data_IF_835577762593
#
_entry.id   IF_835577762593
#
_cell.length_a   1.000
_cell.length_b   1.000
_cell.length_c   1.000
_cell.angle_alpha   90.00
_cell.angle_beta   90.00
_cell.angle_gamma   90.00
#
_symmetry.space_group_name_H-M   'P 1'
#
loop_
_entity.id
_entity.type
_entity.pdbx_description
1 polymer ?
#
# COMPACT_ATOMS: atom_id res chain seq x y z
N UNK A 1 11.75 -6.76 17.68
CA UNK A 1 11.29 -6.94 16.62
C UNK A 1 11.38 -8.62 16.51
N UNK A 2 10.22 -8.88 16.27
CA UNK A 2 9.32 -10.23 15.94
C UNK A 2 9.58 -9.52 14.53
N UNK A 3 10.12 -10.38 14.02
CA UNK A 3 9.93 -11.00 12.17
C UNK A 3 8.33 -11.90 12.23
N UNK A 4 7.38 -11.09 12.29
CA UNK A 4 6.29 -11.59 12.32
C UNK A 4 6.12 -12.43 11.13
N UNK A 5 6.00 -13.73 11.63
CA UNK A 5 5.87 -14.93 10.82
C UNK A 5 4.75 -14.83 9.58
N UNK A 6 5.21 -13.90 8.44
CA UNK A 6 3.97 -13.25 7.81
C UNK A 6 3.90 -14.83 6.64
N UNK A 7 2.74 -15.56 7.03
CA UNK A 7 2.02 -17.04 6.49
C UNK A 7 2.29 -16.58 5.02
N UNK A 8 2.70 -17.28 4.25
CA UNK A 8 2.95 -16.88 2.55
C UNK A 8 1.84 -17.42 2.33
N UNK A 9 1.23 -16.00 2.04
CA UNK A 9 -0.05 -15.95 1.54
C UNK A 9 0.04 -16.23 -0.33
N UNK A 10 -0.22 -17.80 -0.24
CA UNK A 10 0.22 -18.17 -2.03
C UNK A 10 -1.21 -18.28 -2.80
N UNK A 11 -1.39 -17.67 -3.66
CA UNK A 11 -2.63 -17.43 -4.54
C UNK A 11 -2.53 -18.73 -5.64
N UNK A 12 -3.52 -19.37 -6.19
CA UNK A 12 -3.38 -20.19 -7.29
C UNK A 12 -3.98 -19.65 -8.14
N UNK A 13 -2.56 -19.69 -9.56
CA UNK A 13 -3.11 -19.27 -10.75
C UNK A 13 -3.20 -20.29 -11.35
N UNK A 14 -4.25 -20.35 -12.20
CA UNK A 14 -4.26 -20.81 -13.31
C UNK A 14 -4.58 -20.32 -15.18
N UNK A 15 -4.03 -21.20 -15.84
CA UNK A 15 -4.28 -20.70 -16.97
C UNK A 15 -5.49 -20.42 -17.80
N UNK A 16 -5.09 -19.46 -18.24
CA UNK A 16 -6.89 -19.04 -18.91
C UNK A 16 -7.62 -19.66 -19.76
N UNK A 17 -8.50 -20.40 -20.01
CA UNK A 17 -9.03 -21.01 -21.04
C UNK A 17 -9.16 -20.58 -22.14
N UNK A 18 -8.89 -19.27 -22.51
CA UNK A 18 -8.61 -18.98 -23.78
C UNK A 18 -7.11 -19.29 -24.37
N UNK A 19 -5.95 -19.05 -23.39
CA UNK A 19 -4.66 -19.35 -23.77
C UNK A 19 -4.56 -20.96 -23.34
N UNK A 20 -4.68 -21.85 -23.01
CA UNK A 20 -4.92 -23.22 -22.77
C UNK A 20 -5.69 -23.97 -23.55
N UNK A 21 -6.39 -23.52 -24.81
CA UNK A 21 -7.12 -23.97 -25.84
C UNK A 21 -6.90 -24.76 -26.80
N UNK A 22 -5.62 -25.10 -26.66
CA UNK A 22 -5.24 -26.11 -27.79
C UNK A 22 -4.36 -27.03 -26.43
N UNK A 23 -4.31 -26.64 -25.40
CA UNK A 23 -3.85 -27.61 -24.42
C UNK A 23 -4.62 -29.06 -23.85
N UNK A 24 -4.24 -30.46 -23.90
CA UNK A 24 -4.75 -31.24 -23.26
C UNK A 24 -4.50 -31.82 -21.66
N UNK A 25 -3.96 -30.54 -20.93
CA UNK A 25 -3.16 -30.72 -20.04
C UNK A 25 -4.41 -30.83 -18.99
N UNK A 26 -4.34 -30.96 -17.65
CA UNK A 26 -5.20 -31.10 -16.38
C UNK A 26 -5.29 -29.65 -15.39
N UNK A 27 -6.34 -29.49 -14.88
CA UNK A 27 -6.47 -28.13 -14.20
C UNK A 27 -5.05 -28.42 -13.37
N UNK A 28 -4.37 -29.28 -13.32
CA UNK A 28 -3.33 -29.06 -12.01
C UNK A 28 -2.06 -29.24 -12.44
N UNK A 29 -1.83 -29.31 -14.25
CA UNK A 29 -0.52 -28.78 -14.97
C UNK A 29 -0.68 -27.52 -15.20
N UNK A 30 -2.04 -26.83 -15.38
CA UNK A 30 -2.42 -25.29 -15.83
C UNK A 30 -2.12 -24.65 -14.54
N UNK A 31 -2.01 -25.09 -13.58
CA UNK A 31 -1.99 -24.60 -11.89
C UNK A 31 -0.58 -24.38 -11.19
N UNK A 32 -0.79 -22.69 -11.21
CA UNK A 32 0.78 -22.97 -10.14
C UNK A 32 0.30 -21.97 -9.36
N UNK A 33 0.88 -21.96 -7.95
CA UNK A 33 0.73 -21.42 -6.43
C UNK A 33 2.02 -20.11 -6.42
N UNK A 34 1.70 -19.30 -6.45
CA UNK A 34 1.88 -17.69 -6.44
C UNK A 34 2.28 -16.93 -5.60
N UNK A 35 3.45 -16.70 -4.29
CA UNK A 35 3.30 -15.61 -3.53
C UNK A 35 3.24 -14.82 -3.49
N UNK A 36 1.74 -14.06 -2.88
CA UNK A 36 2.04 -12.70 -2.77
C UNK A 36 2.00 -11.88 -1.94
N UNK A 37 2.26 -10.92 -1.43
CA UNK A 37 2.72 -10.14 -2.20
C UNK A 37 3.83 -10.67 -2.81
N UNK A 38 5.05 -10.33 -3.98
CA UNK A 38 6.26 -10.70 -4.41
C UNK A 38 7.51 -10.76 -3.59
N UNK A 39 8.07 -12.04 -3.75
CA UNK A 39 9.61 -10.83 -2.60
C UNK A 39 9.95 -10.27 -3.65
N UNK A 40 11.11 -9.37 -3.43
CA UNK A 40 12.13 -8.67 -4.35
C UNK A 40 12.50 -9.06 -4.94
N UNK A 41 12.93 -10.10 -5.15
CA UNK A 41 13.46 -11.38 -6.45
C UNK A 41 13.12 -12.20 -7.33
N UNK A 42 11.50 -12.18 -6.86
CA UNK A 42 10.90 -13.07 -7.52
C UNK A 42 10.64 -12.04 -9.44
N UNK A 43 10.89 -13.20 -10.01
CA UNK A 43 10.44 -12.78 -11.58
C UNK A 43 9.35 -13.08 -12.28
N UNK A 44 8.89 -12.77 -13.00
CA UNK A 44 7.66 -13.76 -14.07
C UNK A 44 8.31 -14.93 -14.90
N UNK A 45 9.16 -14.43 -15.13
CA UNK A 45 10.04 -15.63 -16.09
C UNK A 45 10.74 -17.11 -15.00
N UNK A 46 10.30 -16.83 -14.25
CA UNK A 46 10.41 -18.31 -13.38
C UNK A 46 9.08 -18.91 -12.90
N UNK A 47 8.13 -18.12 -13.15
CA UNK A 47 6.45 -19.07 -13.37
C UNK A 47 6.27 -19.25 -14.16
N UNK A 48 6.88 -18.73 -15.38
CA UNK A 48 6.80 -19.27 -17.19
C UNK A 48 7.35 -20.19 -17.04
N UNK A 49 8.76 -20.43 -16.79
CA UNK A 49 9.93 -21.40 -16.80
C UNK A 49 9.32 -23.24 -16.42
N UNK A 50 8.48 -22.79 -15.06
CA UNK A 50 7.75 -23.80 -14.53
C UNK A 50 6.66 -24.27 -15.78
N UNK A 51 6.07 -23.82 -16.56
CA UNK A 51 5.09 -24.19 -17.03
C UNK A 51 5.93 -24.51 -18.44
N UNK A 52 6.82 -24.38 -18.96
CA UNK A 52 7.67 -25.01 -19.86
C UNK A 52 8.35 -26.31 -19.63
N UNK A 53 8.31 -26.52 -17.92
CA UNK A 53 9.29 -28.22 -17.91
C UNK A 53 8.09 -28.92 -17.57
N UNK A 54 6.80 -28.03 -17.65
CA UNK A 54 5.41 -29.37 -17.69
C UNK A 54 4.94 -29.21 -19.27
N UNK A 55 5.72 -29.17 -20.28
CA UNK A 55 5.45 -28.70 -21.95
C UNK A 55 4.50 -28.27 -22.41
N UNK A 56 4.10 -26.97 -21.72
CA UNK A 56 2.95 -26.26 -21.84
C UNK A 56 3.18 -25.02 -23.25
N UNK A 57 4.38 -24.86 -23.06
CA UNK A 57 4.41 -23.52 -24.01
C UNK A 57 4.76 -24.28 -25.43
N UNK A 58 4.65 -25.44 -25.58
CA UNK A 58 4.42 -25.46 -27.20
C UNK A 58 3.15 -25.42 -27.82
N UNK A 59 2.29 -25.21 -27.09
CA UNK A 59 0.53 -24.92 -26.88
C UNK A 59 0.67 -23.82 -26.41
N UNK A 60 1.41 -23.26 -25.57
CA UNK A 60 0.34 -21.70 -25.13
C UNK A 60 1.65 -20.82 -25.61
N UNK A 61 1.17 -19.49 -26.08
CA UNK A 61 1.84 -18.55 -26.22
C UNK A 61 2.35 -17.57 -24.93
N UNK A 62 3.46 -17.86 -25.30
CA UNK A 62 4.61 -17.76 -24.02
C UNK A 62 4.46 -16.06 -23.48
N UNK A 63 4.17 -14.66 -24.40
CA UNK A 63 3.97 -13.89 -24.34
C UNK A 63 2.50 -13.69 -23.35
N UNK A 64 1.60 -14.03 -24.06
CA UNK A 64 0.18 -14.14 -23.59
C UNK A 64 0.21 -13.83 -22.68
N UNK A 65 0.82 -15.94 -21.94
CA UNK A 65 1.19 -16.34 -20.53
C UNK A 65 1.60 -15.23 -19.59
N UNK A 66 2.91 -14.76 -20.07
CA UNK A 66 3.34 -13.58 -18.98
C UNK A 66 2.66 -12.38 -19.02
N UNK A 67 1.71 -11.81 -19.64
CA UNK A 67 1.24 -10.64 -19.68
C UNK A 67 -0.14 -11.47 -18.56
N UNK A 68 -0.55 -12.43 -18.82
CA UNK A 68 -1.51 -12.98 -17.96
C UNK A 68 -1.20 -12.72 -16.52
N UNK A 69 0.01 -13.16 -16.27
CA UNK A 69 0.92 -14.10 -14.96
C UNK A 69 0.99 -12.27 -14.15
N UNK A 70 1.43 -11.51 -15.23
CA UNK A 70 1.64 -9.73 -14.92
C UNK A 70 0.17 -9.19 -14.32
N UNK A 71 -0.67 -9.54 -14.96
CA UNK A 71 -1.89 -9.06 -14.79
C UNK A 71 -2.69 -9.60 -13.24
N UNK A 72 -2.20 -11.08 -13.11
CA UNK A 72 -2.58 -11.78 -12.16
C UNK A 72 -2.47 -11.50 -10.42
N UNK A 73 -0.91 -11.22 -10.85
CA UNK A 73 0.14 -11.07 -9.89
C UNK A 73 -0.08 -9.25 -9.13
N UNK A 74 -0.33 -8.35 -9.95
CA UNK A 74 -0.61 -7.12 -9.51
C UNK A 74 -1.95 -7.17 -9.19
N UNK A 75 -2.97 -7.65 -9.48
CA UNK A 75 -4.66 -7.76 -9.07
C UNK A 75 -4.70 -8.21 -7.54
N UNK A 76 -4.25 -9.14 -7.38
CA UNK A 76 -4.04 -10.17 -6.68
C UNK A 76 -2.60 -9.30 -5.39
N UNK A 77 -1.79 -8.50 -5.77
CA UNK A 77 -1.15 -7.74 -4.47
C UNK A 77 -1.85 -6.75 -4.17
N UNK A 78 -2.85 -6.00 -5.53
CA UNK A 78 -3.67 -4.89 -4.91
C UNK A 78 -5.00 -5.23 -3.63
N UNK A 79 -5.51 -6.39 -4.55
CA UNK A 79 -6.16 -6.95 -3.72
C UNK A 79 -6.12 -7.39 -1.78
N UNK A 80 -4.83 -7.80 -2.02
CA UNK A 80 -4.15 -8.24 -0.81
C UNK A 80 -3.78 -7.06 0.46
N UNK A 81 -3.63 -5.60 -0.53
CA UNK A 81 -3.06 -4.22 -0.01
C UNK A 81 -4.39 -3.72 0.85
N UNK A 82 -5.53 -3.35 -0.33
CA UNK A 82 -6.90 -3.75 0.20
C UNK A 82 -7.41 -4.12 1.71
N UNK A 83 -7.08 -5.49 1.56
CA UNK A 83 -7.89 -6.56 2.70
C UNK A 83 -6.94 -6.29 3.87
N UNK A 84 -5.81 -5.72 3.89
CA UNK A 84 -4.82 -5.43 4.98
C UNK A 84 -5.20 -3.89 5.49
N UNK A 85 -5.25 -3.38 4.64
CA UNK A 85 -6.05 -1.65 4.50
C UNK A 85 -7.05 -1.72 5.50
N UNK A 86 -8.04 -2.54 5.22
CA UNK A 86 -9.34 -2.43 5.12
C UNK A 86 -9.18 -3.19 6.55
N UNK A 87 -8.43 -3.98 7.49
CA UNK A 87 -8.32 -5.21 8.28
C UNK A 87 -7.85 -3.88 9.36
N UNK A 88 -6.90 -3.23 9.10
CA UNK A 88 -6.13 -2.06 10.17
C UNK A 88 -7.55 -1.04 10.31
N UNK A 89 -7.97 -0.07 8.80
CA UNK A 89 -9.31 0.26 9.51
C UNK A 89 -10.41 0.12 10.39
N UNK A 90 -10.20 -1.33 10.34
CA UNK A 90 -11.34 -2.19 11.02
C UNK A 90 -10.80 -2.20 12.60
N UNK A 91 -9.72 -2.25 12.92
CA UNK A 91 -8.83 -1.93 14.14
C UNK A 91 -8.69 -1.12 14.65
N UNK A 92 -8.52 -0.24 13.89
CA UNK A 92 -9.05 1.49 14.61
C UNK A 92 -9.83 2.31 14.83
N UNK A 93 -10.81 1.98 14.17
CA UNK A 93 -12.62 1.73 14.17
C UNK A 93 -13.02 1.07 16.05
N UNK A 94 -12.19 -0.28 16.05
CA UNK A 94 -12.73 -1.18 17.02
C UNK A 94 -11.94 -0.61 18.66
N UNK A 95 -10.33 -0.23 18.35
CA UNK A 95 -9.78 0.16 19.13
C UNK A 95 -9.97 1.73 19.91
N UNK A 96 -10.80 2.47 18.97
CA UNK A 96 -10.85 4.12 19.29
C UNK A 96 -9.41 4.56 18.59
N UNK A 97 -9.88 5.47 18.04
CA UNK A 97 -8.28 6.70 17.69
C UNK A 97 -8.10 6.70 18.82
N UNK A 98 -7.10 5.96 19.52
CA UNK A 98 -6.29 6.44 20.28
C UNK A 98 -4.90 7.26 19.21
N UNK A 99 -4.82 8.18 19.19
CA UNK A 99 -3.89 9.46 19.19
C UNK A 99 -3.02 9.23 20.23
N UNK A 100 -2.12 8.41 19.71
CA UNK A 100 -0.49 8.71 20.53
C UNK A 100 -0.12 9.88 20.14
N UNK A 101 -0.87 10.71 21.42
CA UNK A 101 0.00 12.24 21.33
C UNK A 101 1.69 11.92 22.29
N UNK A 102 2.13 10.86 21.26
CA UNK A 102 3.36 10.89 21.94
C UNK A 102 4.52 10.62 20.70
N UNK A 103 3.52 10.93 19.65
CA UNK A 103 5.33 11.33 18.73
C UNK A 103 5.69 12.73 19.52
N UNK A 104 6.66 12.20 20.57
CA UNK A 104 7.74 12.94 21.03
C UNK A 104 8.75 13.26 20.07
N UNK A 105 8.49 14.29 19.07
CA UNK A 105 9.87 14.92 18.09
C UNK A 105 11.11 14.51 19.26
N UNK A 106 11.95 14.04 18.23
CA UNK A 106 13.32 13.77 19.48
C UNK A 106 14.00 15.40 19.73
N UNK A 107 14.68 15.90 20.59
CA UNK A 107 14.49 17.01 21.39
C UNK A 107 14.18 18.36 20.60
N UNK A 108 13.33 19.01 21.56
CA UNK A 108 12.91 20.17 21.58
C UNK A 108 12.82 20.44 23.08
N UNK A 109 13.57 20.36 23.96
CA UNK A 109 12.98 20.90 25.06
C UNK A 109 12.72 22.51 25.14
N UNK A 110 11.44 22.69 24.76
CA UNK A 110 10.74 23.90 25.25
C UNK A 110 10.40 24.59 26.36
N UNK A 111 11.43 25.04 26.78
CA UNK A 111 11.67 26.00 28.01
C UNK A 111 10.13 26.58 28.51
N UNK A 112 9.22 25.80 28.76
CA UNK A 112 7.59 26.37 29.55
C UNK A 112 7.51 28.18 29.74
N UNK A 113 8.75 28.69 30.09
CA UNK A 113 8.78 29.86 30.69
C UNK A 113 8.82 31.12 29.94
N UNK A 114 8.55 31.24 28.45
CA UNK A 114 8.58 32.28 27.67
C UNK A 114 7.12 32.82 26.91
N UNK A 115 7.05 33.91 27.36
CA UNK A 115 5.68 34.68 27.08
C UNK A 115 5.17 34.42 25.49
N UNK A 116 4.22 34.10 25.04
CA UNK A 116 3.35 34.16 23.90
C UNK A 116 3.69 35.32 23.20
N UNK A 117 3.63 36.18 23.73
CA UNK A 117 4.21 37.47 22.91
C UNK A 117 6.00 37.31 22.15
N UNK A 118 6.72 36.70 22.89
CA UNK A 118 8.30 36.29 22.31
C UNK A 118 7.83 35.40 21.39
N UNK A 119 7.24 34.37 21.35
CA UNK A 119 6.82 33.32 20.45
C UNK A 119 6.13 33.58 19.15
N UNK A 120 5.20 34.40 19.13
CA UNK A 120 4.65 35.02 18.52
C UNK A 120 5.72 35.77 17.50
N UNK A 121 6.27 36.69 18.35
CA UNK A 121 6.80 37.88 17.50
C UNK A 121 8.17 36.83 16.53
N UNK A 122 8.45 35.71 17.40
CA UNK A 122 9.97 35.29 16.52
C UNK A 122 8.88 34.50 14.98
N UNK A 123 8.18 33.78 15.32
CA UNK A 123 7.14 33.55 14.36
C UNK A 123 6.50 34.24 13.09
N UNK A 124 5.96 35.14 13.73
CA UNK A 124 6.06 36.81 12.56
C UNK A 124 7.49 36.56 12.07
N UNK A 125 8.70 37.20 12.41
CA UNK A 125 9.82 37.50 12.17
C UNK A 125 10.87 36.79 11.22
N UNK A 126 9.89 35.57 11.46
CA UNK A 126 10.85 34.14 10.67
C UNK A 126 9.85 33.46 9.63
N UNK A 127 8.99 33.50 9.28
CA UNK A 127 8.35 33.26 8.57
C UNK A 127 7.69 34.31 7.10
N UNK A 128 7.84 33.54 6.14
CA UNK A 128 7.61 34.79 5.03
C UNK A 128 6.10 35.36 4.99
N UNK A 129 5.79 36.14 4.69
CA UNK A 129 4.42 36.91 4.74
C UNK A 129 3.54 36.31 4.28
N UNK A 130 3.91 36.10 2.99
CA UNK A 130 2.88 35.28 2.45
C UNK A 130 2.32 33.76 2.60
N UNK A 131 3.16 33.11 3.37
CA UNK A 131 2.35 31.78 3.51
C UNK A 131 1.84 32.40 5.15
N UNK A 132 1.84 33.10 6.37
CA UNK A 132 1.36 33.75 7.13
C UNK A 132 0.07 34.27 6.54
N UNK A 133 -0.17 35.21 5.93
CA UNK A 133 -1.06 35.35 5.35
C UNK A 133 -2.51 34.36 4.82
N UNK A 134 -2.07 33.50 4.22
CA UNK A 134 -2.74 32.59 3.55
C UNK A 134 -3.20 31.56 4.56
N UNK A 135 -2.33 31.59 6.02
CA UNK A 135 -2.54 30.67 7.04
C UNK A 135 -3.80 31.29 7.42
N UNK A 136 -3.70 32.76 7.83
CA UNK A 136 -4.83 33.59 8.70
C UNK A 136 -6.00 33.96 7.89
N UNK A 137 -5.77 33.92 6.19
CA UNK A 137 -7.17 33.50 5.55
C UNK A 137 -7.94 32.05 5.63
N UNK A 138 -7.27 30.84 5.90
CA UNK A 138 -7.46 29.71 5.49
C UNK A 138 -8.18 29.80 7.59
N UNK A 139 -7.63 30.44 8.53
CA UNK A 139 -7.92 30.27 10.01
C UNK A 139 -9.25 31.22 9.87
N UNK A 140 -9.65 32.36 9.11
CA UNK A 140 -10.98 33.13 9.14
C UNK A 140 -11.94 32.36 8.40
N UNK A 141 -11.63 31.81 7.18
CA UNK A 141 -12.85 30.87 6.41
C UNK A 141 -13.17 29.78 7.39
N UNK A 142 -12.23 28.99 8.05
CA UNK A 142 -12.79 27.83 8.93
C UNK A 142 -14.02 28.93 10.13
N UNK A 143 -13.46 29.62 10.68
CA UNK A 143 -14.07 30.55 11.76
C UNK A 143 -15.29 30.52 10.82
N UNK A 144 -15.73 31.09 9.63
CA UNK A 144 -16.74 31.15 9.16
C UNK A 144 -17.80 30.37 8.92
N UNK A 145 -17.01 29.05 8.74
CA UNK A 145 -17.81 27.48 8.39
C UNK A 145 -18.64 27.44 9.67
N UNK A 146 -18.04 27.54 11.18
CA UNK A 146 -18.55 26.94 12.16
C UNK A 146 -19.39 28.05 12.63
N UNK A 147 -19.80 29.14 12.47
CA UNK A 147 -20.72 30.10 13.05
C UNK A 147 -21.66 29.91 12.41
N UNK A 148 -22.07 28.96 11.10
CA UNK A 148 -23.45 28.81 10.28
C UNK A 148 -23.85 27.62 10.91
N UNK A 149 -24.09 27.19 12.06
CA UNK A 149 -25.23 26.12 12.76
C UNK A 149 -26.22 26.69 13.80
#
# INVERSE_FOLDING_TARGET
>A
MTCDESVPNTRKYTISKHLARYSSAGVEQLSLDIPIPQPEYADVDEFVAVFGERGLLDVVDQVELRDELIEFIRTETQKYQEERDDALITQALENGFELNEGESSPNLAVDQSESFANKFSFVMQNSPCAELAELMRRQIAMANEVGHF
#
